data_IF_591979371648
#
_entry.id   IF_591979371648
#
_cell.length_a   1.000
_cell.length_b   1.000
_cell.length_c   1.000
_cell.angle_alpha   90.00
_cell.angle_beta   90.00
_cell.angle_gamma   90.00
#
_symmetry.space_group_name_H-M   'P 1'
#
loop_
_entity.id
_entity.type
_entity.pdbx_description
1 polymer ?
#
# COMPACT_ATOMS: atom_id res chain seq x y z
N UNK A 1 -1.70 15.14 6.99
CA UNK A 1 -0.77 15.08 6.60
C UNK A 1 -0.23 14.52 7.91
N UNK A 2 0.25 12.81 8.07
CA UNK A 2 0.56 12.00 9.33
C UNK A 2 2.24 12.42 9.31
N UNK A 3 2.83 13.57 9.10
CA UNK A 3 4.36 13.72 9.17
C UNK A 3 5.01 13.60 10.59
N UNK A 4 5.98 12.40 10.33
CA UNK A 4 6.39 12.07 11.43
C UNK A 4 6.02 11.44 12.64
N UNK A 5 4.26 11.11 12.45
CA UNK A 5 3.64 9.62 13.34
C UNK A 5 4.11 7.97 13.09
N UNK A 6 4.06 7.63 13.39
CA UNK A 6 4.47 6.40 12.95
C UNK A 6 3.12 5.46 12.85
N UNK A 7 2.95 5.28 11.78
CA UNK A 7 1.87 4.68 11.24
C UNK A 7 2.01 2.92 11.37
N UNK A 8 1.32 2.15 12.38
CA UNK A 8 1.35 0.62 12.36
C UNK A 8 -0.47 0.51 11.83
N UNK A 9 -0.17 -1.22 11.44
CA UNK A 9 -2.09 -1.78 11.36
C UNK A 9 -3.06 -0.84 12.87
N UNK A 10 -2.14 -0.69 14.04
CA UNK A 10 -3.49 -0.24 15.02
C UNK A 10 -3.99 1.08 14.71
N UNK A 11 -3.29 1.80 13.90
CA UNK A 11 -3.24 3.21 13.49
C UNK A 11 -4.80 3.43 13.14
N UNK A 12 -5.35 2.37 12.02
CA UNK A 12 -6.72 1.99 11.46
C UNK A 12 -7.25 0.53 12.24
N UNK A 13 -7.45 0.56 13.76
CA UNK A 13 -8.43 -0.35 14.41
C UNK A 13 -9.83 -0.13 14.34
N UNK A 14 -10.33 -1.04 14.08
CA UNK A 14 -11.91 -0.84 14.09
C UNK A 14 -12.21 -0.79 12.23
N UNK A 15 -11.21 -0.57 11.34
CA UNK A 15 -11.13 -0.02 10.38
C UNK A 15 -11.11 -1.20 9.58
N UNK A 16 -10.95 -1.93 8.11
CA UNK A 16 -10.44 -2.53 6.99
C UNK A 16 -9.74 -1.72 6.74
N UNK A 17 -8.08 -2.06 6.56
CA UNK A 17 -6.94 -1.40 6.11
C UNK A 17 -6.24 -1.99 5.44
N UNK A 18 -5.26 -1.29 4.26
CA UNK A 18 -5.05 -1.99 2.95
C UNK A 18 -3.86 -0.99 2.72
N UNK A 19 -2.27 -2.34 2.53
CA UNK A 19 -1.52 -1.24 2.71
C UNK A 19 -0.85 -1.90 1.20
N UNK A 20 -0.48 -0.84 0.31
CA UNK A 20 0.21 -1.06 -0.64
C UNK A 20 1.59 -0.42 -1.47
N UNK A 21 2.30 -2.13 -1.30
CA UNK A 21 3.84 -2.11 -1.02
C UNK A 21 4.54 -1.44 -2.88
N UNK A 22 5.12 -0.59 -2.83
CA UNK A 22 5.65 -0.20 -4.08
C UNK A 22 7.18 1.08 -3.97
N UNK A 23 7.22 1.18 -4.87
CA UNK A 23 8.36 2.24 -5.11
C UNK A 23 8.19 3.62 -5.87
N UNK A 24 8.31 4.41 -6.24
CA UNK A 24 8.64 5.82 -6.63
C UNK A 24 9.26 5.51 -8.18
N UNK A 25 10.45 5.09 -8.17
CA UNK A 25 11.46 4.86 -9.28
C UNK A 25 10.80 4.12 -10.40
N UNK A 26 9.72 3.60 -10.08
CA UNK A 26 9.00 2.30 -11.19
C UNK A 26 7.68 2.42 -11.68
N UNK A 27 7.56 3.16 -12.85
CA UNK A 27 5.68 3.50 -13.69
C UNK A 27 4.67 2.82 -13.26
N UNK A 28 5.56 1.30 -13.26
CA UNK A 28 4.62 0.63 -12.76
C UNK A 28 3.89 0.81 -11.15
N UNK A 29 4.46 0.79 -10.73
CA UNK A 29 4.78 1.17 -8.99
C UNK A 29 3.40 2.26 -9.03
N UNK A 30 3.95 3.23 -9.59
CA UNK A 30 2.76 4.48 -9.67
C UNK A 30 1.41 4.63 -10.44
N UNK A 31 1.67 3.62 -11.30
CA UNK A 31 0.41 3.47 -11.93
C UNK A 31 -0.73 3.09 -11.30
N UNK A 32 -0.04 1.58 -10.47
CA UNK A 32 -0.52 0.22 -9.55
C UNK A 32 -1.10 1.42 -8.49
N UNK A 33 -0.32 2.55 -7.97
CA UNK A 33 -0.95 3.16 -6.38
C UNK A 33 -1.66 4.15 -7.35
N UNK A 34 -1.60 4.61 -8.42
CA UNK A 34 -2.90 5.26 -8.99
C UNK A 34 -4.45 4.64 -8.79
N UNK A 35 -4.35 3.77 -9.44
CA UNK A 35 -5.40 2.94 -9.59
C UNK A 35 -6.06 2.63 -8.05
N UNK A 36 -5.25 2.46 -7.26
CA UNK A 36 -5.37 1.81 -5.46
C UNK A 36 -6.23 3.07 -4.98
N UNK A 37 -5.43 4.30 -5.09
CA UNK A 37 -6.29 5.88 -5.17
C UNK A 37 -7.58 6.02 -5.62
N UNK A 38 -7.83 5.66 -6.60
CA UNK A 38 -9.31 5.61 -7.52
C UNK A 38 -9.88 4.60 -6.76
N UNK A 39 -9.83 3.42 -6.89
CA UNK A 39 -10.59 2.69 -6.30
C UNK A 39 -10.78 3.44 -4.26
N UNK A 40 -10.25 3.92 -3.96
CA UNK A 40 -10.48 4.55 -2.34
C UNK A 40 -11.52 5.16 -2.77
N UNK A 41 -10.93 6.17 -3.69
CA UNK A 41 -12.52 7.62 -3.72
C UNK A 41 -13.38 7.12 -4.37
N UNK A 42 -13.47 5.93 -5.20
CA UNK A 42 -14.71 5.41 -5.40
C UNK A 42 -15.27 4.95 -4.40
N UNK A 43 -15.16 4.05 -3.05
CA UNK A 43 -15.27 3.47 -2.20
C UNK A 43 -15.80 4.63 -1.30
N UNK A 44 -15.32 6.43 -1.07
CA UNK A 44 -15.61 6.98 -0.67
C UNK A 44 -16.61 7.69 -0.69
N UNK A 45 -17.43 7.85 -2.30
CA UNK A 45 -17.74 8.49 -2.74
C UNK A 45 -19.42 7.83 -2.81
N UNK A 46 -18.66 6.33 -2.82
CA UNK A 46 -20.30 5.64 -2.33
C UNK A 46 -20.44 5.37 -0.60
N UNK A 47 -20.00 6.08 0.08
CA UNK A 47 -20.41 6.12 1.53
C UNK A 47 -19.85 5.39 2.39
N UNK A 48 -18.67 4.70 1.80
CA UNK A 48 -17.55 3.30 2.40
C UNK A 48 -16.58 4.00 2.80
N UNK A 49 -16.57 4.55 3.85
CA UNK A 49 -15.69 5.32 4.78
C UNK A 49 -14.61 4.51 5.94
N UNK A 50 -15.08 3.74 5.77
CA UNK A 50 -14.37 2.45 7.02
C UNK A 50 -13.74 1.38 6.32
N UNK A 51 -13.40 1.11 5.20
CA UNK A 51 -12.11 0.98 4.82
C UNK A 51 -10.68 1.92 4.52
N UNK A 52 -9.40 1.57 4.77
CA UNK A 52 -8.46 2.90 4.83
C UNK A 52 -7.63 2.28 3.92
N UNK A 53 -6.69 2.93 3.00
CA UNK A 53 -5.82 2.37 2.27
C UNK A 53 -4.56 3.77 2.15
N UNK A 54 -3.46 2.90 2.37
CA UNK A 54 -2.26 3.40 2.31
C UNK A 54 -1.04 2.85 1.36
N UNK A 55 -0.17 3.27 0.91
CA UNK A 55 1.13 2.99 0.14
C UNK A 55 2.41 3.30 1.41
N UNK A 56 3.11 2.34 1.08
CA UNK A 56 4.45 1.95 1.79
C UNK A 56 5.81 1.83 1.09
N UNK A 57 6.68 2.87 1.17
CA UNK A 57 7.71 2.64 0.42
C UNK A 57 8.59 1.37 1.15
N UNK A 58 9.64 0.66 0.65
CA UNK A 58 10.60 0.05 1.45
C UNK A 58 11.74 1.18 1.64
N UNK A 59 12.27 0.50 2.85
CA UNK A 59 13.67 1.21 3.36
C UNK A 59 14.40 0.66 2.29
N UNK A 60 14.70 -0.30 1.61
CA UNK A 60 16.01 -0.32 0.43
C UNK A 60 15.80 0.95 -0.83
N UNK A 61 14.12 1.86 -0.64
CA UNK A 61 14.16 2.87 -1.60
C UNK A 61 14.38 4.10 -1.16
N UNK A 62 14.37 4.55 0.05
CA UNK A 62 14.46 5.68 1.26
C UNK A 62 14.85 6.67 0.38
N UNK A 63 16.00 6.52 -0.82
CA UNK A 63 16.00 7.80 -1.59
C UNK A 63 15.34 7.93 -2.33
N UNK A 64 14.34 6.97 -2.81
CA UNK A 64 13.72 7.51 -3.76
C UNK A 64 12.77 8.81 -3.32
N UNK A 65 11.95 9.87 -4.36
CA UNK A 65 11.78 10.80 -4.12
C UNK A 65 10.40 10.20 -3.59
N UNK A 66 8.83 11.03 -3.28
CA UNK A 66 7.72 10.65 -2.71
C UNK A 66 6.93 11.47 -4.27
N UNK A 67 7.11 12.30 -4.75
CA UNK A 67 6.78 13.41 -5.19
C UNK A 67 5.85 12.50 -6.32
N UNK A 68 6.15 11.53 -6.91
CA UNK A 68 5.40 10.86 -8.20
C UNK A 68 4.49 9.99 -7.70
N UNK A 69 4.33 9.86 -6.10
CA UNK A 69 3.58 8.38 -5.32
C UNK A 69 2.88 9.00 -5.33
N UNK A 70 2.78 10.68 -4.72
CA UNK A 70 1.21 11.25 -4.20
C UNK A 70 1.06 12.51 -5.58
N UNK A 71 1.54 12.13 -6.58
CA UNK A 71 1.39 13.55 -7.45
C UNK A 71 1.50 15.02 -6.91
N UNK A 72 2.05 15.02 -6.37
CA UNK A 72 2.31 16.60 -6.09
C UNK A 72 2.96 17.24 -7.57
N UNK A 73 3.09 18.80 -7.10
CA UNK A 73 3.47 19.61 -8.34
C UNK A 73 4.80 19.53 -8.66
N UNK A 74 5.77 19.00 -7.77
CA UNK A 74 7.00 18.30 -8.38
C UNK A 74 7.27 17.15 -9.36
N UNK A 75 5.99 16.44 -9.28
CA UNK A 75 6.10 15.36 -10.22
C UNK A 75 5.34 15.84 -11.80
N UNK A 76 6.36 15.16 -12.44
CA UNK A 76 6.34 15.71 -13.78
C UNK A 76 5.77 14.22 -15.05
N UNK A 77 5.71 13.05 -14.09
CA UNK A 77 5.15 12.08 -14.88
C UNK A 77 4.27 11.96 -15.03
N UNK A 78 3.21 11.43 -16.14
CA UNK A 78 2.42 11.31 -16.65
C UNK A 78 1.09 10.14 -15.89
N UNK A 79 1.81 9.66 -14.97
CA UNK A 79 0.86 8.84 -14.17
C UNK A 79 0.28 9.66 -12.83
N UNK A 80 0.70 11.02 -13.12
CA UNK A 80 -0.18 11.89 -12.18
C UNK A 80 -0.44 12.87 -12.99
N UNK A 81 -1.15 12.49 -14.27
CA UNK A 81 -2.60 13.56 -15.15
C UNK A 81 -3.56 14.12 -14.54
N UNK A 82 -4.39 12.77 -13.73
CA UNK A 82 -5.27 13.28 -12.73
C UNK A 82 -5.21 13.97 -11.62
N UNK A 83 -3.84 14.64 -11.06
CA UNK A 83 -3.86 15.60 -10.09
C UNK A 83 -3.52 14.66 -9.04
N UNK A 84 -3.30 15.82 -7.87
CA UNK A 84 -3.20 14.54 -6.46
C UNK A 84 -3.24 13.99 -5.57
N UNK A 85 -3.01 12.88 -5.10
CA UNK A 85 -3.04 11.72 -4.84
C UNK A 85 -3.94 12.03 -3.36
N UNK A 86 -4.66 11.58 -3.06
CA UNK A 86 -5.34 11.68 -1.42
C UNK A 86 -4.87 10.51 -0.52
N UNK A 87 -4.25 9.75 -1.28
CA UNK A 87 -4.04 8.71 -0.01
C UNK A 87 -2.54 8.73 0.43
N UNK A 88 -2.24 8.29 1.38
CA UNK A 88 -0.72 8.92 2.37
C UNK A 88 -0.11 7.56 1.32
N UNK A 89 1.57 8.43 1.93
CA UNK A 89 2.65 7.47 1.27
C UNK A 89 3.38 7.04 2.55
N UNK A 90 3.38 6.07 3.39
CA UNK A 90 4.55 5.84 4.47
C UNK A 90 5.70 5.39 3.89
N UNK A 91 6.60 5.92 4.55
CA UNK A 91 7.94 5.15 4.52
C UNK A 91 8.62 3.97 5.52
N UNK A 92 8.42 2.67 5.25
CA UNK A 92 8.94 1.65 5.93
C UNK A 92 10.65 1.88 6.59
N UNK A 93 10.47 1.94 7.41
CA UNK A 93 11.92 1.83 8.78
C UNK A 93 12.47 1.01 9.39
N UNK A 94 13.34 0.64 9.07
CA UNK A 94 15.05 -0.54 9.64
C UNK A 94 15.31 0.00 11.03
N UNK A 95 14.85 -0.58 11.91
CA UNK A 95 15.35 0.44 13.64
C UNK A 95 16.99 -1.10 14.21
N UNK A 96 16.63 -2.00 13.29
CA UNK A 96 17.83 -3.05 13.59
C UNK A 96 17.55 -3.64 14.95
N UNK A 97 16.70 -3.61 15.07
CA UNK A 97 16.26 -4.10 16.81
C UNK A 97 14.90 -5.00 16.94
N UNK A 98 13.90 -4.88 15.84
CA UNK A 98 12.41 -5.38 16.02
C UNK A 98 12.52 -6.72 15.36
N UNK A 99 13.18 -7.58 15.09
CA UNK A 99 13.18 -8.44 15.22
C UNK A 99 13.79 -9.46 16.30
N UNK A 100 12.13 -9.88 16.87
CA UNK A 100 12.09 -11.31 17.42
C UNK A 100 12.85 -12.41 16.93
N UNK A 101 13.92 -12.19 17.48
CA UNK A 101 14.72 -13.53 16.94
C UNK A 101 14.50 -14.93 16.86
N UNK A 102 13.85 -15.04 15.98
CA UNK A 102 13.32 -16.16 15.54
C UNK A 102 14.06 -17.25 15.01
N UNK A 103 15.63 -16.80 14.60
CA UNK A 103 16.27 -17.70 13.66
C UNK A 103 15.86 -17.98 12.51
N UNK A 104 15.41 -17.13 11.70
CA UNK A 104 15.01 -16.99 10.58
C UNK A 104 16.21 -16.17 9.65
N UNK A 105 17.07 -15.21 10.55
CA UNK A 105 18.15 -14.52 9.66
C UNK A 105 17.13 -13.19 8.94
N UNK A 106 15.85 -13.14 8.91
CA UNK A 106 15.18 -12.01 8.53
C UNK A 106 14.93 -10.05 8.85
N UNK A 107 15.90 -10.88 9.98
CA UNK A 107 15.69 -9.01 10.90
C UNK A 107 16.93 -8.87 11.05
N UNK A 108 18.45 -9.24 10.99
CA UNK A 108 19.44 -8.32 10.84
C UNK A 108 20.06 -7.41 10.35
N UNK A 109 20.22 -6.40 11.33
CA UNK A 109 20.66 -4.90 11.35
C UNK A 109 21.48 -4.75 10.35
N UNK A 110 21.66 -5.38 9.22
CA UNK A 110 22.20 -5.22 8.03
C UNK A 110 21.58 -5.29 7.33
N UNK A 111 20.36 -6.12 7.03
CA UNK A 111 19.26 -6.08 6.28
C UNK A 111 19.00 -4.95 5.19
N UNK A 112 18.70 -5.15 4.20
CA UNK A 112 18.40 -4.09 3.04
C UNK A 112 16.76 -3.68 2.78
N UNK A 113 16.15 -3.93 3.70
CA UNK A 113 14.90 -4.54 3.61
C UNK A 113 14.53 -3.99 4.83
N UNK A 114 13.05 -3.50 4.93
CA UNK A 114 12.61 -2.21 6.20
C UNK A 114 12.02 -3.44 6.87
N UNK A 115 11.18 -3.30 8.11
CA UNK A 115 11.16 -4.11 9.24
C UNK A 115 9.80 -4.43 8.77
N UNK A 116 8.68 -4.29 8.24
CA UNK A 116 7.40 -4.69 7.24
C UNK A 116 7.65 -5.56 6.24
N UNK A 117 8.50 -5.18 5.52
CA UNK A 117 8.80 -5.47 4.19
C UNK A 117 9.67 -7.07 4.66
N UNK A 118 10.41 -6.81 5.16
CA UNK A 118 11.05 -8.29 5.67
C UNK A 118 9.61 -9.50 7.25
N UNK A 119 9.16 -9.05 7.60
CA UNK A 119 8.69 -9.33 8.61
C UNK A 119 7.07 -9.96 7.94
N UNK A 120 6.69 -9.37 7.10
CA UNK A 120 5.63 -9.70 5.96
C UNK A 120 5.76 -10.39 4.85
N UNK A 121 6.84 -10.49 4.52
CA UNK A 121 7.63 -11.41 3.33
C UNK A 121 7.18 -10.58 1.92
N UNK A 122 7.09 -8.99 2.31
CA UNK A 122 6.53 -8.24 0.66
C UNK A 122 7.17 -8.37 -0.74
N UNK A 123 6.72 -8.68 -1.67
CA UNK A 123 7.07 -8.58 -3.17
C UNK A 123 6.02 -7.42 -3.54
N UNK A 124 7.08 -6.87 -4.49
CA UNK A 124 6.55 -5.21 -5.27
C UNK A 124 5.30 -5.92 -5.25
N UNK A 125 4.75 -4.26 -5.42
CA UNK A 125 3.25 -4.18 -5.93
C UNK A 125 1.96 -5.63 -5.10
N UNK A 126 2.45 -5.86 -4.18
CA UNK A 126 1.84 -6.03 -3.07
C UNK A 126 0.80 -5.49 -2.69
N UNK A 127 -0.28 -5.35 -2.57
CA UNK A 127 -1.95 -5.18 -1.50
C UNK A 127 -2.31 -6.06 -0.45
N UNK A 128 -2.18 -5.91 0.77
CA UNK A 128 -2.08 -6.35 1.99
C UNK A 128 -3.34 -5.75 2.50
N UNK A 129 -4.32 -7.03 3.09
CA UNK A 129 -5.61 -6.70 3.57
C UNK A 129 -5.52 -7.00 4.88
N UNK A 130 -6.01 -6.12 5.69
CA UNK A 130 -6.55 -6.26 6.98
C UNK A 130 -7.77 -6.12 7.40
N UNK A 131 -8.40 -7.08 8.09
CA UNK A 131 -9.77 -6.85 8.52
C UNK A 131 -9.69 -5.45 10.22
N UNK A 132 -10.74 -5.84 10.65
CA UNK A 132 -11.24 -4.67 11.25
C UNK A 132 -10.73 -4.86 12.70
N UNK A 133 -10.36 -6.41 13.29
CA UNK A 133 -9.29 -6.75 14.50
C UNK A 133 -8.28 -6.38 13.87
N UNK A 134 -7.32 -5.77 12.98
CA UNK A 134 -6.24 -6.07 12.20
C UNK A 134 -5.06 -7.39 12.18
N UNK A 135 -5.76 -8.38 11.60
CA UNK A 135 -5.68 -10.06 11.36
C UNK A 135 -5.25 -9.88 9.82
N UNK A 136 -4.50 -10.44 9.44
CA UNK A 136 -4.44 -10.69 7.93
C UNK A 136 -5.40 -11.51 7.43
N UNK A 137 -5.76 -10.79 6.45
CA UNK A 137 -7.08 -11.52 5.78
C UNK A 137 -6.74 -12.27 4.20
N UNK A 138 -5.84 -11.73 3.36
CA UNK A 138 -4.86 -11.86 1.86
C UNK A 138 -4.06 -10.57 1.52
N UNK A 139 -3.42 -11.30 0.91
CA UNK A 139 -2.30 -10.36 -0.14
C UNK A 139 -2.63 -10.70 -1.67
N UNK A 140 -2.73 -9.43 -2.59
CA UNK A 140 -3.19 -9.84 -3.80
C UNK A 140 -1.68 -8.81 -4.53
N UNK A 141 -1.18 -10.21 -5.00
CA UNK A 141 -0.10 -8.89 -5.86
C UNK A 141 -0.36 -8.38 -7.24
N UNK A 142 -0.41 -6.92 -7.30
CA UNK A 142 -1.11 -5.98 -8.21
C UNK A 142 -0.15 -6.49 -9.51
N UNK A 143 0.86 -7.22 -10.09
CA UNK A 143 1.61 -7.57 -10.90
C UNK A 143 1.06 -8.69 -11.89
N UNK A 144 0.34 -9.42 -11.46
CA UNK A 144 -0.64 -10.64 -11.76
C UNK A 144 -2.39 -10.57 -11.85
N UNK A 145 -2.30 -9.39 -10.56
CA UNK A 145 -3.60 -9.15 -10.38
C UNK A 145 -4.05 -7.97 -10.95
N UNK A 146 -3.50 -7.53 -12.09
CA UNK A 146 -3.73 -6.01 -12.65
C UNK A 146 -4.95 -5.61 -12.55
N UNK A 147 -5.06 -4.64 -11.61
CA UNK A 147 -6.65 -3.82 -11.22
C UNK A 147 -6.96 -2.59 -12.33
N UNK A 148 -6.04 -2.48 -13.60
CA UNK A 148 -6.54 -1.35 -14.43
C UNK A 148 -7.15 -1.97 -15.41
N UNK A 149 -8.00 -1.05 -15.85
CA UNK A 149 -9.09 -1.32 -16.38
C UNK A 149 -9.08 -1.50 -17.97
N UNK A 150 -8.09 -1.53 -18.74
CA UNK A 150 -7.68 -1.96 -20.02
C UNK A 150 -6.97 -3.06 -19.83
N UNK A 151 -6.95 -3.49 -18.27
CA UNK A 151 -6.53 -5.02 -18.24
C UNK A 151 -7.82 -6.23 -17.72
N UNK A 152 -7.87 -7.36 -18.19
CA UNK A 152 -9.25 -7.87 -17.71
C UNK A 152 -10.60 -7.79 -18.11
N UNK A 153 -10.76 -6.13 -18.62
CA UNK A 153 -12.16 -5.24 -18.92
C UNK A 153 -12.52 -5.01 -17.91
N UNK A 154 -11.76 -4.41 -16.70
CA UNK A 154 -11.71 -4.02 -15.35
C UNK A 154 -12.38 -5.55 -14.29
N UNK A 155 -12.23 -6.47 -14.51
CA UNK A 155 -12.61 -7.69 -13.73
C UNK A 155 -11.99 -7.48 -12.23
N UNK A 156 -10.25 -7.33 -12.32
CA UNK A 156 -9.54 -7.36 -11.27
C UNK A 156 -9.84 -6.56 -10.15
N UNK A 157 -10.35 -4.88 -10.75
CA UNK A 157 -10.69 -3.77 -10.19
C UNK A 157 -12.04 -4.29 -9.09
N UNK A 158 -12.90 -4.59 -9.96
CA UNK A 158 -14.26 -5.14 -9.02
C UNK A 158 -13.65 -5.95 -8.37
N UNK A 159 -13.24 -7.10 -8.28
CA UNK A 159 -12.91 -8.47 -7.73
C UNK A 159 -12.42 -7.76 -6.62
N UNK A 160 -11.49 -6.74 -6.28
CA UNK A 160 -10.86 -6.14 -5.16
C UNK A 160 -11.52 -5.66 -4.51
N UNK A 161 -12.35 -4.86 -5.33
CA UNK A 161 -13.65 -3.37 -4.60
C UNK A 161 -14.41 -4.57 -4.16
N UNK A 162 -15.19 -5.46 -4.36
CA UNK A 162 -15.85 -6.65 -3.64
C UNK A 162 -15.39 -6.92 -3.01
N UNK A 163 -14.20 -7.79 -2.44
CA UNK A 163 -13.61 -7.72 -1.33
C UNK A 163 -13.50 -7.27 -0.17
N UNK A 164 -13.21 -6.50 -0.31
CA UNK A 164 -13.06 -4.98 0.65
C UNK A 164 -14.46 -4.99 0.97
N UNK A 165 -14.89 -5.00 0.21
CA UNK A 165 -16.78 -4.57 0.75
C UNK A 165 -17.28 -5.94 1.33
N UNK A 166 -17.02 -6.70 1.30
CA UNK A 166 -17.30 -8.34 1.87
C UNK A 166 -16.26 -8.43 3.24
N UNK A 167 -15.44 -7.88 3.30
CA UNK A 167 -14.47 -7.92 4.59
C UNK A 167 -15.00 -7.12 5.27
N UNK A 168 -15.11 -5.71 5.10
CA UNK A 168 -16.18 -4.80 5.95
C UNK A 168 -17.35 -5.29 6.36
N UNK A 169 -17.61 -6.08 5.82
CA UNK A 169 -19.34 -6.70 6.41
C UNK A 169 -19.45 -7.75 7.30
N UNK A 170 -17.92 -7.90 7.28
CA UNK A 170 -17.87 -9.52 8.76
C UNK A 170 -17.89 -8.83 9.74
#
# INVERSE_FOLDING_TARGET
>A
KYYGDNIGPSFFSGQVSCYYFGKQGWSTCRARFGIVNDLYNELVTEGITDVKMMGVNGYQYINDSIDCMICNDECTSSTCSSGPRILPWAQDYDDGVNCTDDNSGLCEADDTLGDIWDMWDITLRDLVILDRDGRYVTRINLTYTNPDSNSTCGQNYETIKQLLISIRNQ
#
